data_IF_285013411393
#
_entry.id   IF_285013411393
#
_cell.length_a   1.000
_cell.length_b   1.000
_cell.length_c   1.000
_cell.angle_alpha   90.00
_cell.angle_beta   90.00
_cell.angle_gamma   90.00
#
_symmetry.space_group_name_H-M   'P 1'
#
loop_
_entity.id
_entity.type
_entity.pdbx_description
1 polymer ?
#
# COMPACT_ATOMS: atom_id res chain seq x y z
N UNK A 1 13.14 1.72 -0.84
CA UNK A 1 11.88 0.73 -0.35
C UNK A 1 11.16 1.27 -0.86
N UNK A 2 10.48 2.17 -0.65
CA UNK A 2 9.38 3.22 -1.07
C UNK A 2 9.60 4.65 -1.96
N UNK A 3 10.54 5.08 -1.38
CA UNK A 3 10.86 6.22 -2.17
C UNK A 3 11.53 6.38 -3.76
N UNK A 4 11.51 5.00 -4.39
CA UNK A 4 12.04 5.42 -5.50
C UNK A 4 11.60 4.91 -6.32
N UNK A 5 10.97 5.42 -7.82
CA UNK A 5 10.23 5.32 -9.02
C UNK A 5 11.39 4.28 -9.74
N UNK A 6 11.15 3.65 -10.74
CA UNK A 6 11.70 3.58 -11.64
C UNK A 6 11.14 4.27 -13.18
N UNK A 7 11.77 4.80 -12.95
CA UNK A 7 11.64 5.84 -14.60
C UNK A 7 11.22 4.65 -15.84
N UNK A 8 9.68 4.49 -16.61
CA UNK A 8 9.81 3.49 -17.69
C UNK A 8 10.18 3.82 -18.96
N UNK A 9 10.34 5.08 -19.40
CA UNK A 9 11.11 5.47 -20.23
C UNK A 9 12.02 6.18 -20.32
N UNK A 10 12.91 6.71 -19.32
CA UNK A 10 14.23 6.76 -18.80
C UNK A 10 15.26 5.48 -18.75
N UNK A 11 14.32 4.57 -18.54
CA UNK A 11 15.26 2.98 -18.11
C UNK A 11 16.07 3.42 -16.58
N UNK A 12 15.84 4.33 -15.91
CA UNK A 12 16.49 5.69 -14.45
C UNK A 12 15.72 5.26 -13.32
N UNK A 13 16.67 5.06 -12.11
CA UNK A 13 15.98 4.82 -11.19
C UNK A 13 16.24 6.44 -10.05
N UNK A 14 14.95 7.10 -10.05
CA UNK A 14 14.50 8.19 -9.50
C UNK A 14 14.73 8.18 -7.91
N UNK A 15 15.31 8.56 -7.16
CA UNK A 15 15.54 8.38 -5.54
C UNK A 15 14.48 9.11 -5.09
N UNK A 16 13.89 9.28 -3.86
CA UNK A 16 13.43 10.07 -3.23
C UNK A 16 14.18 11.32 -2.68
N UNK A 17 14.62 11.80 -3.12
CA UNK A 17 15.37 12.92 -3.04
C UNK A 17 14.93 13.75 -3.78
N UNK A 18 14.94 15.38 -3.48
CA UNK A 18 14.57 16.70 -4.49
C UNK A 18 13.73 17.69 -3.15
N UNK A 19 13.10 18.56 -4.16
CA UNK A 19 12.34 19.35 -3.38
C UNK A 19 11.07 18.86 -3.21
N UNK A 20 9.92 18.98 -2.31
CA UNK A 20 8.89 18.93 -2.23
C UNK A 20 8.04 19.92 -1.52
N UNK A 21 6.35 20.04 -1.90
CA UNK A 21 5.52 21.31 -1.86
C UNK A 21 4.23 20.36 -1.89
N UNK A 22 4.09 20.37 -0.20
CA UNK A 22 2.82 19.87 0.03
C UNK A 22 1.15 20.99 -0.57
N UNK A 23 0.91 21.24 -0.90
CA UNK A 23 -0.31 21.72 -1.22
C UNK A 23 -1.77 21.57 -0.57
N UNK A 24 -2.07 22.73 0.05
CA UNK A 24 -3.35 22.69 0.95
C UNK A 24 -4.33 22.50 0.09
N UNK A 25 -5.35 21.86 1.32
CA UNK A 25 -6.57 21.48 0.70
C UNK A 25 -7.55 22.43 -0.23
N UNK A 26 -7.14 23.88 0.49
CA UNK A 26 -8.14 24.80 -0.18
C UNK A 26 -7.93 25.38 -1.29
N UNK A 27 -8.78 25.57 -2.65
CA UNK A 27 -8.71 25.85 -3.82
C UNK A 27 -7.84 26.94 -3.91
N UNK A 28 -8.23 27.98 -3.14
CA UNK A 28 -7.47 28.83 -3.69
C UNK A 28 -6.09 29.36 -2.84
N UNK A 29 -5.76 29.06 -1.50
CA UNK A 29 -4.75 28.61 -1.53
C UNK A 29 -3.43 27.92 -1.78
N UNK A 30 -4.16 26.90 -2.79
CA UNK A 30 -3.24 25.53 -3.24
C UNK A 30 -2.79 26.60 -4.71
N UNK A 31 -3.72 27.22 -4.90
CA UNK A 31 -3.64 28.18 -6.73
C UNK A 31 -2.43 29.48 -6.22
N UNK A 32 -2.46 30.16 -5.09
CA UNK A 32 -1.45 30.72 -4.75
C UNK A 32 -0.05 30.75 -4.42
N UNK A 33 -0.15 28.82 -3.79
CA UNK A 33 1.39 28.37 -3.89
C UNK A 33 1.49 27.82 -4.92
N UNK A 34 0.58 27.42 -6.21
CA UNK A 34 1.36 26.90 -7.17
C UNK A 34 1.76 28.15 -8.03
N UNK A 35 1.15 29.00 -8.51
CA UNK A 35 1.29 30.32 -8.99
C UNK A 35 2.92 31.16 -8.29
N UNK A 36 2.74 31.20 -6.88
CA UNK A 36 4.56 31.53 -6.46
C UNK A 36 5.73 30.05 -6.92
N UNK A 37 5.39 29.20 -7.01
CA UNK A 37 6.31 28.25 -7.33
C UNK A 37 6.52 28.09 -8.94
N UNK A 38 5.68 28.71 -9.55
CA UNK A 38 5.92 29.05 -10.98
C UNK A 38 6.81 30.05 -11.74
N UNK A 39 6.12 31.31 -10.72
CA UNK A 39 7.40 32.45 -10.15
C UNK A 39 8.98 32.52 -10.36
N UNK A 40 8.88 31.21 -9.50
CA UNK A 40 10.69 31.39 -9.06
C UNK A 40 11.11 30.08 -9.94
N UNK A 41 10.32 30.05 -11.06
CA UNK A 41 10.65 28.63 -11.67
C UNK A 41 11.21 26.95 -10.76
N UNK A 42 10.45 26.88 -10.02
CA UNK A 42 10.47 25.56 -9.40
C UNK A 42 10.78 24.50 -10.12
N UNK A 43 10.19 24.53 -11.60
CA UNK A 43 10.49 23.08 -12.56
C UNK A 43 10.89 24.02 -13.62
N UNK A 44 12.04 23.86 -13.38
CA UNK A 44 12.95 23.82 -14.86
C UNK A 44 13.35 22.76 -15.78
N UNK A 45 14.36 23.53 -16.67
CA UNK A 45 15.61 22.50 -17.86
C UNK A 45 16.10 21.41 -17.04
N UNK A 46 16.45 21.65 -15.83
CA UNK A 46 17.44 21.12 -15.09
C UNK A 46 16.42 19.44 -14.24
N UNK A 47 15.16 20.00 -14.25
CA UNK A 47 14.13 18.96 -13.69
C UNK A 47 13.93 17.60 -14.37
N UNK A 48 13.40 16.39 -13.88
CA UNK A 48 14.19 15.15 -14.65
C UNK A 48 12.65 14.45 -14.60
N UNK A 49 12.10 14.49 -13.35
CA UNK A 49 11.15 14.05 -13.06
C UNK A 49 10.49 14.62 -12.20
N UNK A 50 8.91 14.62 -12.36
CA UNK A 50 8.25 15.33 -11.50
C UNK A 50 6.81 14.59 -10.69
N UNK A 51 6.81 14.02 -9.68
CA UNK A 51 5.70 13.39 -8.72
C UNK A 51 4.73 14.30 -8.36
N UNK A 52 3.27 13.58 -8.41
CA UNK A 52 2.19 14.01 -8.03
C UNK A 52 1.58 13.03 -6.67
N UNK A 53 1.77 13.29 -5.63
CA UNK A 53 0.71 12.36 -4.58
C UNK A 53 -0.47 12.83 -4.45
N UNK A 54 -1.94 12.03 -4.32
CA UNK A 54 -3.09 12.86 -3.73
C UNK A 54 -3.85 11.52 -3.27
N UNK A 55 -4.33 11.78 -2.59
CA UNK A 55 -5.24 10.40 -1.67
C UNK A 55 -6.74 11.11 -1.83
N UNK A 56 -7.28 10.15 -2.20
CA UNK A 56 -9.38 10.46 -2.52
C UNK A 56 -9.75 9.48 -1.76
N UNK A 57 -10.39 10.00 -0.67
CA UNK A 57 -12.03 9.44 0.10
C UNK A 57 -13.32 9.69 -0.78
N UNK A 58 -13.69 8.63 -0.93
CA UNK A 58 -15.26 8.15 -1.36
C UNK A 58 -15.89 7.60 -0.21
N UNK A 59 -16.71 8.63 0.43
CA UNK A 59 -17.43 8.43 1.98
C UNK A 59 -18.91 7.47 1.52
N UNK A 60 -19.13 7.35 0.29
CA UNK A 60 -20.75 6.72 -0.15
C UNK A 60 -20.14 5.24 -0.11
N UNK A 61 -18.98 4.89 -1.13
CA UNK A 61 -18.72 3.77 -1.24
C UNK A 61 -18.04 2.82 -0.49
N UNK A 62 -17.24 3.85 0.65
CA UNK A 62 -15.76 3.73 1.79
C UNK A 62 -15.05 3.30 1.12
N UNK A 63 -14.23 3.80 0.22
CA UNK A 63 -13.06 3.57 -1.19
C UNK A 63 -11.76 4.77 -0.75
N UNK A 64 -11.09 4.53 -0.87
CA UNK A 64 -9.90 5.29 -0.47
C UNK A 64 -9.07 4.91 -1.56
N UNK A 65 -8.39 6.00 -2.67
CA UNK A 65 -7.90 5.75 -4.07
C UNK A 65 -6.55 6.70 -3.67
N UNK A 66 -5.52 5.70 -3.73
CA UNK A 66 -3.99 6.48 -4.40
C UNK A 66 -3.85 6.91 -5.51
N UNK A 67 -3.36 7.99 -5.57
CA UNK A 67 -2.99 8.63 -6.78
C UNK A 67 -1.63 9.00 -6.98
N UNK A 68 -0.76 8.37 -7.93
CA UNK A 68 0.74 8.76 -7.91
C UNK A 68 0.45 9.15 -9.12
N UNK A 69 0.96 10.19 -10.41
CA UNK A 69 1.45 10.98 -11.28
C UNK A 69 2.26 10.91 -11.56
N UNK A 70 3.35 10.51 -12.29
CA UNK A 70 4.79 10.85 -12.35
C UNK A 70 4.54 11.26 -14.15
N UNK A 71 5.55 12.27 -13.77
CA UNK A 71 6.44 13.14 -15.08
C UNK A 71 7.88 13.01 -15.77
N UNK A 72 7.62 12.38 -16.01
CA UNK A 72 9.50 12.14 -16.87
C UNK A 72 10.04 13.66 -17.65
N UNK A 73 10.68 14.22 -17.10
CA UNK A 73 11.24 15.66 -18.53
C UNK A 73 12.45 14.86 -18.80
N UNK A 74 12.02 13.99 -19.98
CA UNK A 74 13.86 14.37 -20.86
C UNK A 74 14.33 15.68 -21.44
N UNK A 75 15.95 15.40 -21.30
CA UNK A 75 16.57 16.87 -22.37
C UNK A 75 16.06 16.98 -23.74
N UNK A 76 15.12 15.84 -24.39
CA UNK A 76 14.70 15.94 -25.82
C UNK A 76 13.37 17.20 -25.86
N UNK A 77 12.99 17.17 -24.99
CA UNK A 77 11.63 18.36 -24.18
C UNK A 77 10.17 17.44 -24.50
N UNK A 78 10.26 15.86 -24.52
CA UNK A 78 8.77 15.23 -25.08
C UNK A 78 8.50 15.31 -23.43
N UNK A 79 7.73 15.16 -22.69
CA UNK A 79 6.80 14.97 -21.64
C UNK A 79 6.26 13.77 -21.76
N UNK A 80 6.77 12.63 -20.78
CA UNK A 80 6.26 11.53 -20.56
C UNK A 80 5.74 11.47 -19.42
N UNK A 81 4.37 10.98 -19.74
CA UNK A 81 3.57 10.68 -18.24
C UNK A 81 2.92 8.97 -17.71
N UNK A 82 2.85 9.21 -16.73
CA UNK A 82 2.27 7.89 -15.80
C UNK A 82 1.68 7.95 -14.98
N UNK A 83 0.21 7.24 -14.80
CA UNK A 83 -0.59 7.99 -13.42
C UNK A 83 -0.91 6.12 -13.34
N UNK A 84 -0.80 6.31 -11.54
CA UNK A 84 -0.90 4.74 -11.23
C UNK A 84 -1.86 5.14 -9.83
N UNK A 85 -3.09 4.48 -10.44
CA UNK A 85 -3.68 4.45 -9.13
C UNK A 85 -4.21 3.07 -8.55
N UNK A 86 -4.22 3.12 -6.97
CA UNK A 86 -4.72 2.21 -6.45
C UNK A 86 -5.79 2.34 -5.35
N UNK A 87 -6.79 1.70 -5.25
CA UNK A 87 -7.91 2.09 -4.91
C UNK A 87 -8.08 0.24 -3.84
N UNK A 88 -8.79 0.73 -2.54
CA UNK A 88 -8.69 -0.01 -1.43
C UNK A 88 -10.06 0.08 -0.61
N UNK A 89 -11.03 -0.35 -0.19
CA UNK A 89 -11.92 -0.45 0.69
C UNK A 89 -11.45 0.00 2.08
N UNK A 90 -11.65 0.58 2.67
CA UNK A 90 -11.27 1.52 4.15
C UNK A 90 -11.63 0.41 5.03
N UNK A 91 -12.64 -0.13 5.21
CA UNK A 91 -12.75 -1.61 5.89
C UNK A 91 -11.40 -2.47 5.79
N UNK A 92 -10.62 -2.25 4.85
CA UNK A 92 -9.34 -3.80 4.92
C UNK A 92 -8.12 -2.80 5.59
N UNK A 93 -8.01 -1.65 6.29
CA UNK A 93 -7.39 -1.05 6.57
C UNK A 93 -7.60 -0.56 8.27
N UNK A 94 -8.98 -0.32 8.22
CA UNK A 94 -9.81 0.21 9.54
C UNK A 94 -10.64 -0.93 9.94
N UNK A 95 -10.17 -1.34 11.26
CA UNK A 95 -10.37 -3.05 11.59
C UNK A 95 -12.16 -2.72 12.30
N UNK A 96 -12.64 -1.33 12.85
CA UNK A 96 -13.71 -1.37 13.39
C UNK A 96 -14.95 -1.46 12.13
N UNK A 97 -14.49 -1.43 11.15
CA UNK A 97 -15.81 -1.21 10.08
C UNK A 97 -15.49 -2.86 8.99
N UNK A 98 -15.18 -3.90 9.71
CA UNK A 98 -15.75 -5.63 9.43
C UNK A 98 -16.53 -5.93 9.77
N UNK A 99 -17.59 -6.40 9.51
CA UNK A 99 -18.80 -7.29 9.84
C UNK A 99 -18.41 -8.63 9.88
N UNK A 100 -18.95 -9.11 11.10
CA UNK A 100 -18.30 -10.47 11.54
C UNK A 100 -18.38 -11.63 10.29
N UNK A 101 -19.48 -11.58 9.41
CA UNK A 101 -19.55 -12.23 8.28
C UNK A 101 -18.67 -12.38 7.45
N UNK A 102 -17.44 -11.17 7.07
CA UNK A 102 -16.30 -11.07 6.71
C UNK A 102 -15.09 -11.99 7.04
N UNK A 103 -15.14 -12.00 8.52
CA UNK A 103 -14.28 -12.57 9.11
C UNK A 103 -14.59 -13.71 9.41
N UNK A 104 -15.26 -14.37 9.02
CA UNK A 104 -15.49 -16.20 9.45
C UNK A 104 -14.70 -16.77 8.18
N UNK A 105 -14.46 -16.55 6.99
CA UNK A 105 -14.36 -17.48 6.23
C UNK A 105 -12.53 -17.23 6.39
N UNK A 106 -11.64 -15.93 6.83
CA UNK A 106 -10.37 -15.56 7.44
C UNK A 106 -10.23 -16.91 8.39
N UNK A 107 -11.00 -17.20 9.46
CA UNK A 107 -10.82 -17.69 10.86
C UNK A 107 -11.17 -19.04 10.66
N UNK A 108 -11.55 -19.28 9.53
CA UNK A 108 -11.71 -20.85 9.15
C UNK A 108 -10.65 -21.43 8.62
N UNK A 109 -9.91 -20.55 8.03
CA UNK A 109 -9.02 -20.66 6.70
C UNK A 109 -7.71 -20.86 7.88
N UNK A 110 -7.10 -19.47 8.69
CA UNK A 110 -6.32 -19.61 9.86
C UNK A 110 -6.55 -21.12 10.78
N UNK A 111 -7.94 -21.26 11.61
CA UNK A 111 -8.19 -22.58 11.78
C UNK A 111 -7.68 -23.52 10.91
N UNK A 112 -7.92 -24.30 9.76
CA UNK A 112 -7.53 -25.19 9.29
C UNK A 112 -6.02 -24.92 9.20
N UNK A 113 -5.51 -23.82 8.98
CA UNK A 113 -3.63 -23.94 8.83
C UNK A 113 -3.07 -24.22 10.16
N UNK A 114 -3.32 -23.69 10.91
CA UNK A 114 -3.17 -24.29 12.35
C UNK A 114 -3.21 -25.85 12.46
N UNK A 115 -4.60 -26.25 12.10
CA UNK A 115 -4.89 -27.77 12.65
C UNK A 115 -3.78 -28.83 11.59
N UNK A 116 -3.47 -28.21 9.76
CA UNK A 116 -2.64 -29.06 9.42
C UNK A 116 -1.20 -28.87 9.63
N UNK A 117 -0.82 -27.66 10.32
CA UNK A 117 0.26 -27.27 10.64
C UNK A 117 0.80 -28.54 11.84
N UNK A 118 -0.24 -28.79 12.80
CA UNK A 118 -0.17 -29.34 13.89
C UNK A 118 0.01 -31.02 13.46
N UNK A 119 -0.86 -31.66 12.21
CA UNK A 119 -1.20 -32.57 11.92
C UNK A 119 1.08 -32.95 11.52
N UNK A 120 1.16 -31.95 10.35
CA UNK A 120 2.20 -32.49 9.80
C UNK A 120 3.67 -31.90 10.80
N UNK A 121 3.35 -31.39 11.32
CA UNK A 121 4.59 -31.16 12.75
C UNK A 121 4.92 -32.59 13.18
N UNK A 122 3.16 -32.98 13.84
CA UNK A 122 3.56 -34.60 14.18
C UNK A 122 3.82 -35.60 13.51
N UNK A 123 3.57 -35.77 12.51
CA UNK A 123 4.39 -36.42 11.36
C UNK A 123 5.90 -36.51 10.85
N UNK A 124 6.18 -34.94 11.12
CA UNK A 124 7.63 -34.98 10.62
C UNK A 124 8.34 -35.25 11.98
N UNK A 125 8.09 -35.17 13.67
CA UNK A 125 8.77 -35.32 14.10
C UNK A 125 8.65 -37.24 14.57
N UNK A 126 7.95 -37.59 13.74
CA UNK A 126 7.67 -39.30 14.06
C UNK A 126 8.44 -40.04 12.69
N UNK A 127 8.93 -39.40 11.60
CA UNK A 127 9.47 -39.86 10.65
C UNK A 127 10.90 -39.79 10.61
N UNK A 128 11.28 -40.23 9.88
CA UNK A 128 13.25 -40.07 9.22
C UNK A 128 12.80 -38.67 8.32
N UNK A 129 13.74 -37.58 8.71
CA UNK A 129 13.78 -36.49 8.36
C UNK A 129 14.19 -36.20 6.76
N UNK A 130 15.02 -36.81 6.63
CA UNK A 130 15.47 -36.32 4.62
C UNK A 130 14.61 -36.80 4.03
N UNK A 131 13.98 -38.51 3.47
CA UNK A 131 13.16 -38.76 2.61
C UNK A 131 11.57 -38.01 2.80
N UNK A 132 11.48 -37.40 4.00
CA UNK A 132 10.18 -36.87 4.20
C UNK A 132 10.24 -35.21 3.48
N UNK A 133 11.46 -34.44 3.88
CA UNK A 133 11.90 -33.36 3.27
C UNK A 133 12.01 -33.56 1.42
N UNK A 134 12.66 -34.53 1.30
CA UNK A 134 12.72 -34.85 -0.24
C UNK A 134 11.41 -34.99 -1.07
N UNK A 135 11.01 -35.46 -0.33
CA UNK A 135 9.52 -35.63 -0.88
C UNK A 135 8.33 -34.15 -1.33
N UNK A 136 8.02 -34.52 -2.97
CA UNK A 136 7.53 -33.71 -3.69
C UNK A 136 6.63 -33.04 -3.46
N UNK A 137 5.16 -33.69 -2.31
CA UNK A 137 4.02 -33.30 -2.02
C UNK A 137 4.62 -32.98 -0.68
N UNK A 138 5.11 -33.28 0.08
CA UNK A 138 5.31 -32.27 1.84
C UNK A 138 6.26 -30.93 1.52
N UNK A 139 6.91 -31.37 0.44
CA UNK A 139 7.75 -30.22 -0.21
C UNK A 139 6.74 -28.78 -0.18
N UNK A 140 5.52 -29.06 -1.12
CA UNK A 140 4.88 -28.57 -1.64
C UNK A 140 3.61 -28.23 -0.49
N UNK A 141 3.59 -28.59 0.56
CA UNK A 141 2.16 -28.64 1.31
C UNK A 141 3.12 -27.47 2.58
N UNK A 142 4.35 -27.58 2.89
CA UNK A 142 5.06 -26.98 3.35
C UNK A 142 5.65 -25.48 2.74
N UNK A 143 5.29 -25.28 1.35
CA UNK A 143 5.62 -23.87 0.81
C UNK A 143 3.94 -23.26 0.67
N UNK A 144 3.01 -23.93 1.03
CA UNK A 144 1.68 -23.84 1.07
C UNK A 144 1.28 -22.92 2.00
N UNK A 145 1.98 -23.58 3.46
CA UNK A 145 1.84 -23.02 4.75
C UNK A 145 2.55 -21.60 4.86
N UNK A 146 3.56 -21.67 4.68
CA UNK A 146 4.69 -21.06 4.35
C UNK A 146 3.99 -19.70 3.46
N UNK A 147 3.73 -19.97 1.62
CA UNK A 147 2.90 -18.57 1.76
C UNK A 147 1.87 -18.01 2.04
N UNK A 148 1.18 -19.22 3.14
CA UNK A 148 0.04 -18.62 4.13
C UNK A 148 0.24 -17.95 4.79
N UNK A 149 1.41 -18.00 5.68
CA UNK A 149 1.31 -17.66 6.91
C UNK A 149 2.05 -15.89 6.22
N UNK A 150 2.91 -15.93 5.52
CA UNK A 150 3.42 -14.72 4.98
C UNK A 150 2.20 -14.03 4.08
N UNK A 151 1.43 -14.54 3.50
CA UNK A 151 0.00 -13.30 3.38
C UNK A 151 -0.39 -13.09 4.15
N UNK A 152 -0.59 -13.53 5.43
CA UNK A 152 -1.40 -13.36 6.42
C UNK A 152 -0.87 -12.59 7.25
N UNK A 153 0.52 -12.51 7.89
CA UNK A 153 1.13 -11.30 8.52
C UNK A 153 1.26 -9.87 7.68
N UNK A 154 1.24 -9.93 6.29
CA UNK A 154 1.30 -8.76 5.17
C UNK A 154 -0.29 -8.17 5.46
N UNK A 155 -1.36 -9.07 5.60
CA UNK A 155 -2.37 -8.41 5.98
C UNK A 155 -2.64 -7.90 7.02
N UNK A 156 -1.78 -8.47 7.97
CA UNK A 156 -2.33 -7.72 9.34
C UNK A 156 -1.26 -6.59 9.52
N UNK A 157 -0.35 -6.58 8.79
CA UNK A 157 0.55 -4.83 8.72
C UNK A 157 0.05 -3.87 8.89
N UNK A 158 -0.69 -3.50 7.82
CA UNK A 158 -1.97 -2.03 8.15
C UNK A 158 -2.50 -1.97 9.10
N UNK A 159 -3.39 -3.08 9.58
CA UNK A 159 -3.75 -2.57 11.09
C UNK A 159 -2.97 -2.38 12.42
N UNK A 160 -2.16 -2.70 12.54
CA UNK A 160 -1.05 -2.87 13.23
C UNK A 160 -0.28 -1.24 13.41
N UNK A 161 0.15 -0.97 11.94
CA UNK A 161 -0.22 0.62 11.82
C UNK A 161 -0.61 1.62 11.96
N UNK A 162 -2.13 1.70 11.30
CA UNK A 162 -3.24 2.12 11.74
C UNK A 162 -3.38 2.50 13.28
N UNK A 163 -3.29 1.47 13.79
CA UNK A 163 -3.74 1.14 15.35
C UNK A 163 -2.20 2.27 16.36
N UNK A 164 -1.54 2.22 15.57
CA UNK A 164 -0.66 2.95 16.28
C UNK A 164 -0.76 4.84 15.55
N UNK A 165 -1.29 5.08 14.40
CA UNK A 165 -1.25 6.17 13.78
C UNK A 165 -2.16 7.08 14.23
N UNK A 166 -3.03 6.59 15.15
CA UNK A 166 -4.34 7.02 15.63
C UNK A 166 -5.80 7.40 14.11
N UNK A 167 -5.95 6.63 13.41
CA UNK A 167 -6.66 6.66 11.91
C UNK A 167 -7.76 6.02 11.98
N UNK A 168 -8.98 6.40 12.05
CA UNK A 168 -9.07 7.61 11.40
C UNK A 168 -9.23 8.86 12.21
N UNK A 169 -8.90 9.97 11.56
CA UNK A 169 -8.51 11.22 12.24
C UNK A 169 -10.28 11.39 13.05
N UNK A 170 -10.16 12.22 14.13
CA UNK A 170 -11.74 12.44 14.55
C UNK A 170 -12.16 13.58 13.39
N UNK A 171 -13.52 13.49 13.40
CA UNK A 171 -14.36 14.29 12.77
C UNK A 171 -14.12 15.82 13.04
N UNK A 172 -14.17 16.49 12.73
CA UNK A 172 -13.98 18.41 12.52
C UNK A 172 -15.04 18.38 13.80
N UNK A 173 -14.64 19.57 14.66
CA UNK A 173 -15.32 19.92 15.51
C UNK A 173 -16.30 20.61 14.94
N UNK A 174 -17.83 20.23 15.14
CA UNK A 174 -19.02 21.18 14.31
C UNK A 174 -19.64 20.17 13.81
N UNK A 175 -19.24 19.03 13.11
CA UNK A 175 -20.24 18.34 12.41
C UNK A 175 -21.23 17.23 12.91
N UNK A 176 -21.28 17.27 14.48
CA UNK A 176 -22.03 16.67 14.77
C UNK A 176 -23.46 17.54 16.15
N UNK A 177 -22.73 18.69 15.87
CA UNK A 177 -23.79 19.96 16.66
C UNK A 177 -25.32 19.88 16.49
N UNK A 178 -26.00 18.98 16.49
CA UNK A 178 -27.33 18.84 16.73
C UNK A 178 -28.35 19.91 17.66
#
# INVERSE_FOLDING_TARGET
GENSYYGRWSATRYQGSGYVQVLPTNYSEASAVLRGLRDVGWIDSATRALFVDLTVWNPASGLISLAKLAVELPPTGEAETFLRLRTSHVRMIVPAEQSVLLLLPEAMLVAMTAFFLFVEGRRAWRSDYVDYLLSWWNLLEWCSMATFLAAFTLRLRPYWIVSRSGFPPPPPPGLFSH
#
